data_IF_496170717831
#
_entry.id   IF_496170717831
#
_cell.length_a   1.000
_cell.length_b   1.000
_cell.length_c   1.000
_cell.angle_alpha   90.00
_cell.angle_beta   90.00
_cell.angle_gamma   90.00
#
_symmetry.space_group_name_H-M   'P 1'
#
loop_
_entity.id
_entity.type
_entity.pdbx_description
1 polymer ?
#
# COMPACT_ATOMS: atom_id res chain seq x y z
N UNK A 1 -8.53 1.85 12.12
CA UNK A 1 -8.68 2.61 12.97
C UNK A 1 -10.35 2.35 13.33
N UNK A 2 -10.72 3.63 12.67
CA UNK A 2 -12.49 3.98 13.09
C UNK A 2 -13.23 2.67 13.23
N UNK A 3 -12.55 1.83 12.40
CA UNK A 3 -13.92 0.78 12.45
C UNK A 3 -13.46 -0.40 13.79
N UNK A 4 -12.22 -0.57 14.24
CA UNK A 4 -11.65 -1.11 15.18
C UNK A 4 -11.37 -0.05 16.46
N UNK A 5 -12.03 0.84 16.99
CA UNK A 5 -11.96 1.64 17.79
C UNK A 5 -13.55 1.90 18.37
N UNK A 6 -14.44 1.33 17.83
CA UNK A 6 -15.49 1.76 17.87
C UNK A 6 -15.78 0.39 19.44
N UNK A 7 -16.49 0.91 20.48
CA UNK A 7 -17.08 0.16 21.33
C UNK A 7 -15.56 0.23 22.22
N UNK A 8 -14.12 1.20 22.10
CA UNK A 8 -12.92 1.23 22.58
C UNK A 8 -13.36 2.62 23.75
N UNK A 9 -13.26 2.70 24.61
CA UNK A 9 -13.30 4.05 25.49
C UNK A 9 -12.34 4.55 25.05
N UNK A 10 -11.35 4.47 25.55
CA UNK A 10 -9.90 5.67 25.04
C UNK A 10 -10.03 5.93 23.47
N UNK A 11 -10.84 5.29 22.54
CA UNK A 11 -11.13 6.30 21.18
C UNK A 11 -12.51 6.93 21.42
N UNK A 12 -12.36 8.14 22.30
CA UNK A 12 -13.41 8.99 22.50
C UNK A 12 -13.70 9.65 21.33
N UNK A 13 -14.48 11.12 21.46
CA UNK A 13 -15.41 11.75 20.66
C UNK A 13 -14.15 13.14 19.73
N UNK A 14 -12.81 13.37 20.25
CA UNK A 14 -12.25 13.83 19.52
C UNK A 14 -11.11 12.88 18.91
N UNK A 15 -10.74 12.05 19.12
CA UNK A 15 -10.11 11.10 18.53
C UNK A 15 -10.61 10.05 17.24
N UNK A 16 -12.09 10.10 17.74
CA UNK A 16 -12.96 9.61 16.65
C UNK A 16 -13.31 10.34 15.77
N UNK A 17 -13.35 11.35 15.42
CA UNK A 17 -13.83 12.95 14.80
C UNK A 17 -12.56 13.20 13.56
N UNK A 18 -11.29 12.95 14.67
CA UNK A 18 -10.03 13.56 13.55
C UNK A 18 -9.70 12.19 12.68
N UNK A 19 -10.06 10.77 13.12
CA UNK A 19 -9.77 10.08 12.18
C UNK A 19 -10.62 9.43 11.26
N UNK A 20 -12.02 10.23 11.43
CA UNK A 20 -13.14 10.16 10.20
C UNK A 20 -12.81 11.08 9.43
N UNK A 21 -12.70 12.17 10.19
CA UNK A 21 -12.10 13.49 9.01
C UNK A 21 -10.97 13.45 7.85
N UNK A 22 -9.88 12.58 8.41
CA UNK A 22 -8.66 12.09 7.73
C UNK A 22 -9.03 11.65 6.67
N UNK A 23 -9.99 10.39 7.11
CA UNK A 23 -10.14 9.25 6.07
C UNK A 23 -11.09 10.36 4.50
N UNK A 24 -11.56 10.99 5.24
CA UNK A 24 -12.33 12.09 4.21
C UNK A 24 -11.56 12.83 3.35
N UNK A 25 -10.66 13.31 3.76
CA UNK A 25 -9.87 14.28 3.48
C UNK A 25 -8.79 13.47 2.65
N UNK A 26 -8.06 12.57 3.31
CA UNK A 26 -7.66 11.09 2.32
C UNK A 26 -8.02 11.02 0.84
N UNK A 27 -9.47 11.05 1.07
CA UNK A 27 -10.34 10.48 0.12
C UNK A 27 -10.07 11.19 -1.13
N UNK A 28 -10.48 12.45 -0.30
CA UNK A 28 -10.51 14.00 -0.94
C UNK A 28 -8.92 14.18 -2.32
N UNK A 29 -7.75 14.06 -1.16
CA UNK A 29 -6.52 14.12 -1.88
C UNK A 29 -6.41 13.47 -2.78
N UNK A 30 -6.88 11.87 -2.51
CA UNK A 30 -6.85 10.71 -3.64
C UNK A 30 -7.42 11.18 -5.24
N UNK A 31 -8.61 11.51 -4.93
CA UNK A 31 -9.82 12.02 -6.08
C UNK A 31 -9.11 13.23 -6.84
N UNK A 32 -8.74 13.98 -6.12
CA UNK A 32 -8.55 15.78 -6.32
C UNK A 32 -6.94 15.67 -7.14
N UNK A 33 -5.96 14.85 -6.75
CA UNK A 33 -4.98 14.97 -6.67
C UNK A 33 -4.22 13.25 -7.65
N UNK A 34 -3.56 13.15 -8.53
CA UNK A 34 -2.93 11.62 -8.79
C UNK A 34 -1.91 11.65 -7.83
N UNK A 35 -1.95 12.10 -7.15
CA UNK A 35 -0.76 11.63 -5.56
C UNK A 35 -0.67 9.84 -5.80
N UNK A 36 -1.71 9.65 -5.70
CA UNK A 36 -1.70 8.13 -5.97
C UNK A 36 -1.28 7.18 -7.33
N UNK A 37 -1.51 8.06 -8.07
CA UNK A 37 -1.19 7.44 -9.34
C UNK A 37 0.27 6.96 -9.39
N UNK A 38 0.61 5.87 -10.25
CA UNK A 38 2.18 4.80 -10.30
C UNK A 38 2.02 4.11 -9.45
N UNK A 39 3.35 3.43 -9.78
CA UNK A 39 4.48 2.36 -8.71
C UNK A 39 4.34 2.76 -7.38
N UNK A 40 3.78 3.47 -6.75
CA UNK A 40 4.24 4.01 -5.07
C UNK A 40 3.74 3.40 -3.95
N UNK A 41 3.62 2.14 -4.24
CA UNK A 41 3.61 0.85 -2.95
C UNK A 41 4.14 0.60 -2.50
N UNK A 42 4.33 -0.10 -1.31
CA UNK A 42 5.52 -1.44 -0.77
C UNK A 42 6.03 -2.25 -1.48
N UNK A 43 4.99 -2.72 -2.07
CA UNK A 43 5.21 -3.81 -3.05
C UNK A 43 5.85 -3.58 -4.44
N UNK A 44 5.04 -2.41 -5.33
CA UNK A 44 5.36 -2.17 -6.40
C UNK A 44 6.93 -1.67 -6.20
N UNK A 45 7.66 -0.69 -5.45
CA UNK A 45 9.00 -0.58 -5.04
C UNK A 45 9.45 -1.38 -5.13
N UNK A 46 8.73 -2.77 -4.11
CA UNK A 46 10.00 -3.57 -3.86
C UNK A 46 9.77 -4.44 -5.33
N UNK A 47 9.44 -4.84 -6.09
CA UNK A 47 9.48 -5.43 -7.45
C UNK A 47 10.27 -4.31 -8.01
N UNK A 48 10.39 -2.78 -8.54
CA UNK A 48 11.21 -2.10 -9.25
C UNK A 48 12.58 -2.31 -8.42
N UNK A 49 12.69 -2.45 -7.11
CA UNK A 49 14.04 -2.87 -6.34
C UNK A 49 14.67 -4.21 -7.05
N UNK A 50 13.85 -4.75 -6.90
CA UNK A 50 14.34 -6.54 -7.62
C UNK A 50 14.74 -6.21 -9.02
N UNK A 51 14.26 -6.11 -9.94
CA UNK A 51 14.38 -5.77 -10.78
C UNK A 51 16.02 -4.67 -11.20
N UNK A 52 16.24 -3.82 -10.50
CA UNK A 52 17.03 -2.97 -10.14
C UNK A 52 18.39 -3.38 -9.65
N UNK A 53 18.33 -4.56 -8.88
CA UNK A 53 19.43 -5.61 -8.31
C UNK A 53 19.78 -7.05 -9.55
N UNK A 54 18.66 -7.03 -10.30
CA UNK A 54 19.16 -8.25 -10.82
C UNK A 54 20.45 -7.66 -11.59
N UNK A 55 21.21 -9.02 -11.63
CA UNK A 55 22.56 -8.55 -13.05
C UNK A 55 22.11 -8.97 -14.20
N UNK A 56 22.63 -8.11 -15.42
CA UNK A 56 22.17 -7.80 -16.86
C UNK A 56 21.87 -9.24 -17.60
N UNK A 57 22.44 -10.21 -17.12
CA UNK A 57 22.69 -11.33 -17.65
C UNK A 57 21.40 -12.04 -17.55
N UNK A 58 20.59 -11.61 -16.56
CA UNK A 58 19.10 -12.01 -15.74
C UNK A 58 18.48 -11.18 -16.82
N UNK A 59 17.93 -11.07 -17.98
CA UNK A 59 17.17 -10.76 -18.68
C UNK A 59 15.85 -10.73 -17.78
N UNK A 60 14.52 -9.13 -18.03
CA UNK A 60 13.74 -9.37 -16.62
C UNK A 60 12.67 -10.40 -16.86
N UNK A 61 12.36 -10.98 -18.12
CA UNK A 61 11.37 -12.20 -18.52
C UNK A 61 12.37 -13.21 -18.01
N UNK A 62 13.48 -13.68 -18.14
CA UNK A 62 13.86 -14.96 -17.05
C UNK A 62 14.13 -15.41 -16.31
N UNK A 63 14.32 -14.35 -15.04
CA UNK A 63 14.64 -14.36 -13.35
C UNK A 63 13.74 -15.22 -13.04
N UNK A 64 13.61 -16.49 -12.42
CA UNK A 64 13.02 -17.09 -11.61
C UNK A 64 12.60 -16.26 -10.25
N UNK A 65 11.01 -15.88 -10.17
CA UNK A 65 10.46 -15.08 -9.27
C UNK A 65 9.95 -15.83 -8.20
N UNK A 66 9.61 -15.87 -6.63
CA UNK A 66 8.89 -16.47 -5.85
C UNK A 66 8.10 -15.50 -4.73
N UNK A 67 6.87 -15.59 -4.87
CA UNK A 67 6.73 -15.12 -3.44
C UNK A 67 6.43 -16.04 -2.80
N UNK A 68 6.00 -15.67 -1.70
CA UNK A 68 5.90 -16.61 -0.09
C UNK A 68 5.21 -15.64 0.28
N UNK A 69 3.64 -16.37 0.79
CA UNK A 69 1.91 -15.99 1.01
C UNK A 69 1.17 -15.02 0.14
N UNK A 70 0.40 -15.08 -0.35
CA UNK A 70 -1.55 -14.81 -0.67
C UNK A 70 -1.93 -14.00 -0.04
N UNK A 71 -1.23 -12.84 0.80
CA UNK A 71 -1.51 -11.77 1.13
C UNK A 71 -1.81 -10.65 0.48
N UNK A 72 -2.99 -9.75 1.39
CA UNK A 72 -2.90 -8.35 0.51
C UNK A 72 -1.66 -7.67 0.11
N UNK A 73 -0.26 -8.18 0.36
CA UNK A 73 0.48 -7.41 0.23
C UNK A 73 1.45 -8.40 -1.17
N UNK A 74 1.42 -9.63 -0.88
CA UNK A 74 1.85 -10.47 -1.85
C UNK A 74 0.85 -11.08 -3.20
N UNK A 75 -0.49 -10.07 -3.01
CA UNK A 75 -1.26 -10.10 -4.41
C UNK A 75 -0.81 -8.83 -5.06
N UNK A 76 -0.25 -7.67 -4.41
CA UNK A 76 -0.05 -6.52 -5.33
C UNK A 76 1.12 -6.62 -5.94
N UNK A 77 1.97 -7.71 -5.12
CA UNK A 77 3.63 -7.73 -6.23
C UNK A 77 3.29 -8.58 -7.28
N UNK A 78 2.45 -9.19 -7.57
CA UNK A 78 2.14 -10.16 -8.60
C UNK A 78 1.65 -9.49 -9.87
N UNK A 79 0.66 -8.07 -9.19
CA UNK A 79 0.03 -7.51 -10.34
C UNK A 79 0.68 -6.29 -10.71
#
# INVERSE_FOLDING_TARGET
VVKAGQGVNGFGRNISGLFKHAITVGKRVRTETNIAAGAVSVSSAAVELALMKLPDQASHGNARMLVIGAGKMGKLVIK
#
